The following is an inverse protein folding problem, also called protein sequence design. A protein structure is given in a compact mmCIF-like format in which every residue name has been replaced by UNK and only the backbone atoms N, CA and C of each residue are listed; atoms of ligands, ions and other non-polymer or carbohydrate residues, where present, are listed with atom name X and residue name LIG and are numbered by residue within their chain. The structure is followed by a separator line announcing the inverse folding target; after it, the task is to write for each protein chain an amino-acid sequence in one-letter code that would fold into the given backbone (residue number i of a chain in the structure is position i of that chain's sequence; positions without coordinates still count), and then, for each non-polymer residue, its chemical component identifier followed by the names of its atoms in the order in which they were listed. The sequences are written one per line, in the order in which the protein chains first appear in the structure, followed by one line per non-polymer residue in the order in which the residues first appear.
data_IF_247502708500
#
_entry.id   IF_247502708500
#
_cell.length_a   1.000
_cell.length_b   1.000
_cell.length_c   1.000
_cell.angle_alpha   90.00
_cell.angle_beta   90.00
_cell.angle_gamma   90.00
#
_symmetry.space_group_name_H-M   'P 1'
#
loop_
_entity.id
_entity.type
_entity.pdbx_description
1 polymer ?
#
# COMPACT_ATOMS: atom_id res chain seq x y z
N UNK A 1 6.73 -33.10 55.76
CA UNK A 1 7.58 -32.37 55.23
C UNK A 1 8.33 -31.27 56.91
N UNK A 2 9.70 -31.93 56.40
CA UNK A 2 10.59 -30.81 57.72
C UNK A 2 10.28 -29.54 57.97
N UNK A 3 9.95 -28.95 59.07
CA UNK A 3 9.93 -27.28 59.40
C UNK A 3 10.68 -26.85 58.94
N UNK A 4 10.47 -25.94 58.09
CA UNK A 4 12.03 -24.85 57.95
C UNK A 4 12.54 -24.17 59.13
N UNK A 5 13.82 -24.16 59.51
CA UNK A 5 14.41 -23.33 60.57
C UNK A 5 14.41 -21.80 60.61
N UNK A 6 14.23 -21.16 61.33
CA UNK A 6 13.75 -19.68 61.28
C UNK A 6 15.02 -19.08 60.33
N UNK A 7 16.34 -19.48 60.14
CA UNK A 7 17.08 -18.97 59.55
C UNK A 7 17.30 -19.57 57.93
N UNK A 8 16.90 -20.30 57.76
CA UNK A 8 16.38 -21.15 56.32
C UNK A 8 15.32 -19.95 55.61
N UNK A 9 14.37 -20.11 56.56
CA UNK A 9 13.08 -18.81 55.86
C UNK A 9 13.74 -17.78 55.71
N UNK A 10 14.57 -16.78 56.64
CA UNK A 10 15.26 -15.60 56.92
C UNK A 10 16.43 -15.73 55.47
N UNK A 11 16.93 -16.59 54.94
CA UNK A 11 17.62 -17.01 53.72
C UNK A 11 16.70 -17.19 52.64
N UNK A 12 15.87 -17.60 52.41
CA UNK A 12 14.70 -18.13 51.21
C UNK A 12 14.24 -16.99 50.89
N UNK A 13 13.26 -16.03 52.13
CA UNK A 13 12.76 -14.74 51.86
C UNK A 13 14.06 -13.70 51.30
N UNK A 14 15.39 -14.27 51.77
CA UNK A 14 16.91 -12.64 51.09
C UNK A 14 16.40 -13.22 49.52
N UNK A 15 16.89 -14.57 49.01
CA UNK A 15 17.24 -14.66 48.05
C UNK A 15 15.97 -14.76 47.12
N UNK A 16 14.57 -14.43 47.43
CA UNK A 16 13.28 -14.58 46.52
C UNK A 16 13.13 -12.55 46.34
N UNK A 17 13.75 -11.95 47.09
CA UNK A 17 13.54 -10.40 47.25
C UNK A 17 14.57 -9.98 46.52
N UNK A 18 16.16 -10.53 46.36
CA UNK A 18 17.19 -10.50 45.16
C UNK A 18 16.66 -10.49 43.83
N UNK A 19 15.84 -11.83 44.05
CA UNK A 19 15.29 -11.84 42.41
C UNK A 19 14.51 -11.07 41.90
N UNK A 20 13.43 -10.67 42.78
CA UNK A 20 12.97 -9.50 41.92
C UNK A 20 13.56 -8.36 41.78
N UNK A 21 14.57 -7.94 42.84
CA UNK A 21 15.49 -6.77 42.64
C UNK A 21 16.04 -7.21 41.39
N UNK A 22 16.60 -8.36 40.90
CA UNK A 22 17.39 -8.17 39.98
C UNK A 22 15.89 -8.07 38.38
N UNK A 23 15.08 -8.64 38.84
CA UNK A 23 14.03 -8.87 37.38
C UNK A 23 13.58 -7.12 37.39
N UNK A 24 13.24 -6.10 38.79
CA UNK A 24 13.01 -4.69 38.21
C UNK A 24 14.45 -4.09 38.05
N UNK A 25 15.94 -4.26 37.97
CA UNK A 25 16.50 -3.94 37.16
C UNK A 25 17.06 -4.08 35.72
N UNK A 26 17.12 -5.59 35.74
CA UNK A 26 17.53 -6.23 34.31
C UNK A 26 16.48 -5.89 33.08
N UNK A 27 15.25 -6.08 33.73
CA UNK A 27 13.99 -5.60 32.77
C UNK A 27 13.23 -4.70 32.96
N UNK A 28 13.45 -3.97 33.58
CA UNK A 28 13.00 -2.47 34.22
C UNK A 28 11.71 -2.33 34.34
N UNK A 29 11.08 -2.80 35.68
CA UNK A 29 9.71 -3.66 35.46
C UNK A 29 10.11 -2.78 36.78
N UNK A 30 8.42 -2.11 37.20
CA UNK A 30 7.68 -1.71 38.30
C UNK A 30 8.49 -2.17 39.65
N UNK A 31 8.30 -0.79 40.59
CA UNK A 31 8.77 -1.73 42.03
C UNK A 31 7.65 -2.61 42.89
N UNK A 32 6.30 -1.98 42.06
CA UNK A 32 5.21 -2.77 42.43
C UNK A 32 5.39 -4.47 42.69
N UNK A 33 5.99 -4.65 42.11
CA UNK A 33 6.62 -6.05 42.07
C UNK A 33 6.77 -6.70 43.17
N UNK A 34 7.75 -6.12 44.09
CA UNK A 34 8.37 -6.45 45.67
C UNK A 34 7.42 -6.37 46.03
N UNK A 35 6.88 -4.75 46.05
CA UNK A 35 6.04 -4.56 47.33
C UNK A 35 5.34 -5.57 47.23
N UNK A 36 4.30 -6.06 46.15
CA UNK A 36 3.20 -6.92 46.20
C UNK A 36 3.60 -8.26 47.16
N UNK A 37 4.83 -8.60 46.86
CA UNK A 37 5.40 -9.98 47.41
C UNK A 37 5.75 -9.65 49.34
N UNK A 38 6.11 -8.63 49.31
CA UNK A 38 5.86 -8.33 50.98
C UNK A 38 4.80 -8.35 51.10
N UNK A 39 3.74 -7.62 50.67
CA UNK A 39 2.76 -7.87 50.97
C UNK A 39 2.02 -8.70 51.45
N UNK A 40 2.33 -10.23 50.71
CA UNK A 40 1.81 -11.47 50.60
C UNK A 40 2.34 -12.27 51.62
N UNK A 41 3.67 -11.74 51.80
CA UNK A 41 4.40 -12.10 53.18
C UNK A 41 4.00 -11.92 54.19
N UNK A 42 3.45 -10.56 54.47
CA UNK A 42 3.12 -10.08 55.80
C UNK A 42 1.52 -10.70 55.92
N UNK A 43 1.28 -11.22 54.32
CA UNK A 43 -0.34 -11.59 54.99
C UNK A 43 -0.02 -12.97 55.90
N UNK A 44 0.70 -14.20 55.06
CA UNK A 44 0.47 -15.46 55.11
C UNK A 44 1.36 -15.30 56.66
N UNK A 45 2.29 -14.33 57.09
CA UNK A 45 2.62 -14.64 58.77
C UNK A 45 1.77 -14.09 59.29
N UNK A 46 0.50 -13.13 59.13
CA UNK A 46 -0.59 -12.76 60.36
C UNK A 46 -1.55 -13.82 60.22
N UNK A 47 -1.73 -14.93 59.05
CA UNK A 47 -2.76 -15.79 58.42
C UNK A 47 -2.00 -16.97 59.23
N UNK A 48 -1.25 -17.41 59.87
CA UNK A 48 -0.55 -18.77 59.91
C UNK A 48 -0.78 -19.95 59.29
N UNK A 49 -0.39 -19.63 58.16
CA UNK A 49 -0.19 -20.86 57.07
C UNK A 49 0.83 -21.17 56.65
N UNK A 50 0.89 -22.30 56.28
CA UNK A 50 2.40 -22.85 56.14
C UNK A 50 3.66 -22.30 55.53
N UNK A 51 4.67 -21.34 56.14
CA UNK A 51 5.09 -20.33 55.61
C UNK A 51 6.15 -21.09 54.29
N UNK A 52 6.29 -22.91 54.35
CA UNK A 52 7.12 -23.39 53.77
C UNK A 52 6.67 -23.22 52.86
N UNK A 53 5.24 -23.88 52.37
CA UNK A 53 4.22 -23.96 51.18
C UNK A 53 4.32 -22.79 50.67
N UNK A 54 4.17 -21.64 50.96
CA UNK A 54 4.35 -20.35 50.75
C UNK A 54 5.78 -20.36 49.82
N UNK A 55 6.62 -20.23 50.68
CA UNK A 55 7.76 -20.31 50.06
C UNK A 55 8.24 -20.71 49.04
N UNK A 56 7.96 -22.02 48.80
CA UNK A 56 8.07 -22.47 47.75
C UNK A 56 7.74 -22.43 46.55
N UNK A 57 5.63 -21.78 46.58
CA UNK A 57 5.06 -21.37 46.00
C UNK A 57 5.14 -19.63 45.12
N UNK A 58 6.35 -18.75 45.81
CA UNK A 58 7.02 -17.84 45.38
C UNK A 58 8.40 -17.87 44.82
N UNK A 59 8.60 -18.61 45.27
CA UNK A 59 10.18 -19.28 44.11
C UNK A 59 9.90 -19.90 43.06
N UNK A 60 8.84 -20.41 42.60
CA UNK A 60 8.29 -21.05 41.85
C UNK A 60 7.57 -19.97 40.64
N UNK A 61 6.75 -19.31 41.48
CA UNK A 61 6.35 -18.18 40.87
C UNK A 61 7.29 -16.87 40.30
N UNK A 62 8.40 -16.28 41.23
CA UNK A 62 9.18 -15.29 40.52
C UNK A 62 10.27 -16.39 39.66
N UNK A 63 10.31 -17.82 39.79
CA UNK A 63 11.36 -18.20 38.28
C UNK A 63 10.70 -18.31 37.10
N UNK A 64 9.00 -18.38 37.10
CA UNK A 64 8.61 -18.46 35.71
C UNK A 64 8.48 -17.06 35.42
N UNK A 65 8.53 -16.10 35.88
CA UNK A 65 8.33 -14.71 35.81
C UNK A 65 9.55 -14.24 35.19
N UNK A 66 10.58 -14.38 35.73
CA UNK A 66 11.96 -14.40 35.21
C UNK A 66 12.10 -14.43 34.06
N UNK A 67 11.75 -16.28 33.80
CA UNK A 67 11.89 -17.24 32.08
C UNK A 67 10.92 -16.51 31.26
N UNK A 68 9.36 -15.93 31.49
CA UNK A 68 8.76 -15.16 30.81
C UNK A 68 9.22 -13.92 30.15
N UNK A 69 10.16 -13.36 31.39
CA UNK A 69 10.86 -11.75 30.73
C UNK A 69 12.27 -12.59 30.05
N UNK A 70 12.87 -13.09 30.31
CA UNK A 70 14.07 -13.51 29.80
C UNK A 70 13.52 -13.89 27.68
N UNK A 71 12.26 -14.47 28.04
CA UNK A 71 11.89 -15.05 26.61
C UNK A 71 11.15 -13.95 25.74
N UNK A 72 10.83 -12.84 26.93
CA UNK A 72 9.98 -11.97 25.93
C UNK A 72 11.24 -10.74 25.37
N UNK A 73 12.65 -10.51 26.24
CA UNK A 73 14.23 -10.11 26.03
C UNK A 73 14.54 -11.07 24.48
N UNK A 74 14.15 -12.13 24.64
CA UNK A 74 15.14 -13.12 23.55
C UNK A 74 14.45 -12.78 22.13
N UNK A 75 12.92 -13.04 22.62
CA UNK A 75 12.07 -12.18 20.89
C UNK A 75 12.28 -10.88 20.64
N UNK A 76 12.49 -9.58 21.61
CA UNK A 76 12.78 -8.62 21.62
C UNK A 76 14.22 -8.68 20.89
N UNK A 77 15.06 -9.51 21.26
CA UNK A 77 16.20 -8.90 20.77
C UNK A 77 16.28 -9.64 19.31
N UNK A 78 15.94 -10.39 19.09
CA UNK A 78 15.42 -11.22 17.60
C UNK A 78 14.64 -9.80 16.48
N UNK A 79 13.96 -9.42 17.49
CA UNK A 79 13.59 -8.07 16.24
C UNK A 79 14.39 -6.83 16.44
N UNK A 80 15.17 -7.03 17.55
CA UNK A 80 16.44 -5.43 17.13
C UNK A 80 17.71 -5.84 16.84
N UNK A 81 17.99 -7.38 16.72
CA UNK A 81 19.16 -7.09 15.82
C UNK A 81 18.33 -7.48 14.06
N UNK A 82 17.42 -7.53 13.90
CA UNK A 82 17.26 -7.75 12.51
C UNK A 82 17.29 -6.27 11.89
N UNK A 83 17.31 -5.12 12.99
CA UNK A 83 17.57 -3.77 12.51
C UNK A 83 18.46 -2.98 11.76
N UNK A 84 19.31 -3.60 12.63
CA UNK A 84 20.95 -3.60 12.59
C UNK A 84 22.33 -4.03 11.86
N UNK A 85 21.60 -5.25 11.02
CA UNK A 85 22.69 -5.82 10.35
C UNK A 85 21.97 -5.63 8.83
N UNK A 86 22.85 -5.20 8.39
CA UNK A 86 22.63 -5.30 6.68
C UNK A 86 23.17 -6.86 6.04
N UNK A 87 21.60 -7.13 4.84
CA UNK A 87 22.49 -7.66 3.91
C UNK A 87 22.62 -9.33 4.07
N UNK A 88 21.90 -9.76 2.81
CA UNK A 88 21.30 -11.45 2.55
C UNK A 88 21.06 -12.95 3.41
N UNK A 89 19.88 -13.13 3.07
CA UNK A 89 18.97 -13.94 1.98
C UNK A 89 17.67 -13.44 2.52
N UNK A 90 17.10 -13.43 0.90
CA UNK A 90 15.80 -12.90 0.56
C UNK A 90 14.46 -13.82 1.01
N UNK A 91 14.02 -13.45 2.18
CA UNK A 91 12.43 -14.05 2.00
C UNK A 91 11.56 -12.83 2.12
N UNK A 92 11.61 -11.85 1.48
CA UNK A 92 10.64 -11.34 0.75
C UNK A 92 9.23 -12.33 1.03
N UNK A 93 8.11 -11.74 1.69
CA UNK A 93 7.59 -12.73 1.44
C UNK A 93 6.66 -12.55 0.04
N UNK A 94 5.55 -13.57 -0.27
CA UNK A 94 5.49 -13.59 -1.65
C UNK A 94 4.50 -12.41 -2.38
N UNK A 95 4.18 -11.88 -1.12
CA UNK A 95 3.44 -10.57 -1.18
C UNK A 95 4.63 -9.45 -1.26
N UNK A 96 5.71 -9.75 -0.89
CA UNK A 96 6.40 -8.20 -1.38
C UNK A 96 7.19 -8.34 -2.62
N UNK A 97 7.78 -9.56 -2.76
CA UNK A 97 8.36 -9.79 -4.08
C UNK A 97 7.00 -9.20 -5.45
N UNK A 98 5.61 -9.48 -5.04
CA UNK A 98 4.75 -8.98 -6.12
C UNK A 98 4.44 -7.49 -5.98
N UNK A 99 4.63 -7.09 -4.48
CA UNK A 99 4.43 -5.58 -5.07
C UNK A 99 5.73 -4.91 -5.37
N UNK A 100 7.28 -5.65 -5.18
CA UNK A 100 8.25 -4.91 -5.64
C UNK A 100 8.06 -4.92 -7.25
N UNK A 101 7.83 -6.50 -7.58
CA UNK A 101 7.93 -6.32 -8.98
C UNK A 101 6.98 -5.49 -9.54
N UNK A 102 5.83 -5.19 -9.17
CA UNK A 102 4.88 -4.62 -9.64
C UNK A 102 5.25 -2.84 -9.80
N UNK A 103 5.97 -2.14 -8.72
CA UNK A 103 6.56 -1.54 -8.03
C UNK A 103 7.76 -0.77 -9.77
N UNK A 104 8.47 -2.34 -10.19
CA UNK A 104 9.55 -1.49 -11.11
C UNK A 104 8.79 -1.88 -12.69
N UNK A 105 7.88 -1.98 -12.73
CA UNK A 105 6.62 -2.18 -14.00
C UNK A 105 6.02 -0.80 -13.88
N UNK A 106 5.89 -0.05 -12.98
CA UNK A 106 5.12 1.04 -13.10
C UNK A 106 5.88 2.43 -12.98
N UNK A 107 7.09 1.95 -12.83
CA UNK A 107 8.54 3.26 -12.52
C UNK A 107 8.69 3.92 -13.76
N UNK A 108 8.78 3.58 -15.05
CA UNK A 108 8.40 3.54 -16.32
C UNK A 108 7.77 5.03 -16.00
N UNK A 109 6.43 4.80 -15.62
CA UNK A 109 5.46 5.87 -15.99
C UNK A 109 5.55 7.55 -15.23
N UNK A 110 5.16 8.64 -16.20
CA UNK A 110 5.60 9.70 -15.14
C UNK A 110 4.81 9.82 -13.62
N UNK A 111 5.46 10.51 -12.64
CA UNK A 111 5.05 10.72 -11.30
C UNK A 111 4.53 11.67 -11.19
N UNK A 112 2.97 12.00 -10.63
CA UNK A 112 2.43 13.49 -10.49
C UNK A 112 2.36 13.21 -8.87
N UNK A 113 3.21 14.26 -8.23
CA UNK A 113 2.63 14.60 -6.93
C UNK A 113 1.51 15.01 -6.35
N UNK A 114 0.93 14.35 -5.40
CA UNK A 114 -0.32 14.45 -5.13
C UNK A 114 -0.27 15.07 -3.68
N UNK A 115 0.46 13.90 -2.94
CA UNK A 115 0.45 14.29 -1.24
C UNK A 115 1.83 13.48 -1.18
N UNK A 116 2.09 14.52 0.24
CA UNK A 116 3.57 13.53 0.75
C UNK A 116 3.72 11.84 1.00
N UNK A 117 2.30 11.64 2.00
CA UNK A 117 1.70 10.25 2.15
C UNK A 117 1.17 9.33 0.75
N UNK A 118 0.87 9.95 -0.11
CA UNK A 118 0.41 9.58 -1.23
C UNK A 118 1.06 7.95 -1.72
N UNK A 119 0.26 6.99 -2.41
CA UNK A 119 0.94 5.66 -2.89
C UNK A 119 1.36 6.09 -3.94
N UNK A 120 2.60 5.92 -4.43
CA UNK A 120 3.49 5.90 -5.86
C UNK A 120 2.90 5.61 -6.68
N UNK A 121 1.94 4.11 -6.18
CA UNK A 121 1.37 3.36 -7.75
C UNK A 121 -0.05 4.47 -7.83
N UNK A 122 -0.53 5.19 -7.33
CA UNK A 122 -1.54 6.32 -7.95
C UNK A 122 -0.97 7.50 -8.26
N UNK A 123 -0.20 7.78 -7.68
CA UNK A 123 0.82 9.47 -8.06
C UNK A 123 1.38 8.64 -9.55
N UNK A 124 1.38 7.70 -10.00
CA UNK A 124 2.16 6.95 -11.09
C UNK A 124 0.80 6.97 -12.33
N UNK A 125 -0.13 6.17 -11.55
CA UNK A 125 -1.42 5.66 -12.62
C UNK A 125 -2.00 7.21 -13.19
N UNK A 126 -2.06 7.98 -12.21
CA UNK A 126 -2.32 9.38 -12.56
C UNK A 126 -1.97 9.90 -13.46
N UNK A 127 -0.40 9.90 -13.73
CA UNK A 127 0.47 9.96 -14.45
C UNK A 127 0.69 9.84 -15.91
N UNK A 128 0.47 8.07 -16.06
CA UNK A 128 0.12 7.30 -17.04
C UNK A 128 -1.08 7.93 -17.93
N UNK A 129 -1.98 7.91 -16.90
CA UNK A 129 -3.69 8.54 -18.03
C UNK A 129 -3.47 9.78 -17.98
N UNK A 130 -2.68 10.31 -17.30
CA UNK A 130 -2.19 11.89 -18.28
C UNK A 130 -1.70 12.32 -19.33
N UNK A 131 -0.60 11.24 -19.65
CA UNK A 131 0.18 10.38 -20.54
C UNK A 131 -0.77 10.33 -21.83
N UNK A 132 -1.93 9.42 -21.68
CA UNK A 132 -3.01 8.48 -22.56
C UNK A 132 -3.41 9.83 -22.85
N UNK A 133 -4.05 10.92 -22.41
CA UNK A 133 -4.67 12.46 -22.33
C UNK A 133 -3.47 13.14 -23.34
N UNK A 134 -3.33 13.84 -23.07
CA UNK A 134 -1.94 14.63 -23.81
C UNK A 134 -1.35 14.42 -24.85
N UNK A 135 -0.91 12.96 -24.92
CA UNK A 135 0.24 12.60 -25.67
C UNK A 135 -0.18 11.38 -26.72
N UNK A 136 -1.21 10.40 -26.52
CA UNK A 136 -1.91 9.99 -26.97
C UNK A 136 -3.71 10.02 -27.65
N UNK A 137 -4.28 10.49 -26.94
CA UNK A 137 -5.98 11.13 -26.61
C UNK A 137 -6.07 11.46 -28.35
N UNK A 138 -4.78 12.54 -28.70
CA UNK A 138 -5.06 13.44 -29.62
C UNK A 138 -5.32 12.48 -31.49
N UNK A 139 -4.66 11.62 -31.28
CA UNK A 139 -4.40 10.69 -32.36
C UNK A 139 -6.07 10.41 -32.75
N UNK A 140 -6.91 9.95 -31.51
CA UNK A 140 -8.43 9.70 -32.09
C UNK A 140 -8.64 10.60 -31.88
N UNK A 141 -9.01 11.54 -31.40
CA UNK A 141 -9.83 13.49 -31.97
C UNK A 141 -9.69 13.42 -33.07
N UNK A 142 -8.27 13.23 -33.65
CA UNK A 142 -8.02 13.53 -35.44
C UNK A 142 -8.77 12.69 -36.05
N UNK A 143 -8.78 11.30 -35.68
CA UNK A 143 -9.12 10.29 -36.39
C UNK A 143 -10.74 10.37 -36.80
N UNK A 144 -11.21 10.49 -35.93
CA UNK A 144 -12.71 10.42 -35.47
C UNK A 144 -13.80 11.81 -35.36
N UNK A 145 -12.83 12.96 -35.25
CA UNK A 145 -13.75 13.93 -35.74
C UNK A 145 -14.54 14.59 -36.33
N UNK A 146 -14.23 14.11 -37.73
CA UNK A 146 -15.01 14.75 -38.67
C UNK A 146 -15.92 13.85 -39.46
N UNK A 147 -15.72 12.52 -38.58
CA UNK A 147 -17.16 11.17 -39.02
C UNK A 147 -18.10 11.40 -38.35
N UNK A 148 -19.10 12.22 -38.59
CA UNK A 148 -20.66 12.13 -37.56
C UNK A 148 -21.19 10.93 -37.72
N UNK A 149 -20.88 9.43 -38.72
CA UNK A 149 -21.60 8.74 -39.42
C UNK A 149 -21.00 7.11 -38.27
N UNK A 150 -20.40 7.82 -37.56
CA UNK A 150 -20.05 6.35 -36.76
C UNK A 150 -20.29 6.33 -35.35
N UNK A 151 -21.18 5.43 -34.96
CA UNK A 151 -21.61 4.93 -34.16
C UNK A 151 -20.48 5.05 -32.85
N UNK A 152 -19.21 4.92 -33.25
CA UNK A 152 -18.20 4.65 -31.89
C UNK A 152 -17.89 6.24 -31.55
N UNK A 153 -18.06 7.25 -32.48
CA UNK A 153 -17.63 8.57 -32.23
C UNK A 153 -17.83 9.39 -31.16
N UNK A 154 -19.27 9.12 -30.76
CA UNK A 154 -19.88 9.33 -29.82
C UNK A 154 -19.50 8.62 -28.21
N UNK A 155 -19.28 7.23 -28.71
CA UNK A 155 -18.34 6.56 -27.79
C UNK A 155 -17.01 7.59 -26.80
N UNK A 156 -16.09 7.41 -28.28
CA UNK A 156 -15.08 7.90 -28.13
C UNK A 156 -15.13 9.53 -27.44
N UNK A 157 -15.76 10.35 -27.63
CA UNK A 157 -15.90 11.46 -27.12
C UNK A 157 -16.60 11.78 -25.90
N UNK A 158 -17.84 10.86 -25.27
CA UNK A 158 -18.18 10.29 -23.99
C UNK A 158 -16.93 10.26 -23.35
N UNK A 159 -16.01 9.18 -23.96
CA UNK A 159 -14.74 8.58 -22.49
C UNK A 159 -13.52 9.68 -22.47
N UNK A 160 -13.51 10.48 -23.42
CA UNK A 160 -12.49 11.51 -23.55
C UNK A 160 -13.11 12.74 -22.72
N UNK A 161 -14.43 12.75 -22.43
CA UNK A 161 -14.77 14.07 -21.39
C UNK A 161 -14.71 12.77 -20.21
N UNK A 162 -15.01 11.88 -20.08
CA UNK A 162 -14.78 11.54 -18.39
C UNK A 162 -13.15 11.55 -18.38
N UNK A 163 -12.59 11.27 -18.76
CA UNK A 163 -10.80 11.31 -19.03
C UNK A 163 -10.55 13.23 -18.94
N UNK A 164 -11.31 14.22 -20.04
CA UNK A 164 -11.07 15.38 -18.88
C UNK A 164 -11.44 15.45 -17.78
N UNK A 165 -13.11 15.48 -17.25
CA UNK A 165 -13.64 15.98 -16.42
C UNK A 165 -12.04 15.22 -14.82
N UNK A 166 -12.08 14.14 -14.86
CA UNK A 166 -11.64 13.45 -13.94
C UNK A 166 -10.37 13.04 -13.50
N UNK A 167 -9.14 13.88 -14.61
CA UNK A 167 -7.58 13.67 -14.51
C UNK A 167 -7.23 14.24 -15.54
N UNK A 168 -7.08 15.84 -16.64
CA UNK A 168 -7.06 16.35 -16.77
C UNK A 168 -7.55 17.63 -16.04
N UNK A 169 -6.21 18.31 -14.60
CA UNK A 169 -6.68 19.30 -13.94
C UNK A 169 -5.40 20.01 -13.54
N UNK A 170 -5.33 21.35 -13.51
CA UNK A 170 -4.53 22.37 -12.93
C UNK A 170 -4.35 22.45 -11.69
N UNK A 171 -4.34 21.22 -11.14
CA UNK A 171 -3.73 21.05 -9.48
C UNK A 171 -4.42 19.72 -8.95
N UNK A 172 -5.48 19.28 -8.40
CA UNK A 172 -5.92 18.57 -7.78
C UNK A 172 -6.71 17.40 -8.87
N UNK A 173 -6.48 16.13 -9.16
CA UNK A 173 -7.49 15.60 -10.16
C UNK A 173 -8.56 15.56 -9.00
N UNK A 174 -9.71 15.64 -10.06
CA UNK A 174 -11.27 15.42 -9.15
C UNK A 174 -11.45 13.93 -8.89
N UNK A 175 -10.73 12.91 -9.22
CA UNK A 175 -11.21 11.61 -8.77
C UNK A 175 -9.68 11.32 -7.64
N UNK A 176 -8.66 11.61 -7.32
CA UNK A 176 -8.04 11.90 -6.37
C UNK A 176 -8.40 13.09 -5.16
N UNK A 177 -9.48 13.83 -5.21
CA UNK A 177 -10.12 14.45 -4.00
C UNK A 177 -10.66 13.48 -2.49
N UNK A 178 -11.11 13.15 -2.88
CA UNK A 178 -11.59 11.90 -1.62
C UNK A 178 -9.98 11.51 -0.98
N UNK A 179 -8.99 10.83 -1.94
CA UNK A 179 -7.74 10.26 -0.81
C UNK A 179 -7.72 11.25 -0.49
N UNK A 180 -7.28 12.44 -0.87
CA UNK A 180 -5.81 13.92 -0.49
C UNK A 180 -7.23 14.15 0.77
N UNK A 181 -8.42 14.35 1.01
CA UNK A 181 -8.82 14.92 2.21
C UNK A 181 -8.81 13.88 2.73
N UNK A 182 -8.92 12.25 3.00
CA UNK A 182 -8.80 11.36 3.92
C UNK A 182 -7.41 11.43 3.83
N UNK A 183 -5.99 12.02 3.55
CA UNK A 183 -4.68 11.53 3.95
C UNK A 183 -4.89 13.13 4.80
N UNK A 184 -5.30 14.01 4.91
CA UNK A 184 -4.82 15.18 5.49
C UNK A 184 -5.65 15.28 6.74
N UNK A 185 -7.03 14.15 6.93
CA UNK A 185 -8.08 14.55 8.17
C UNK A 185 -6.77 14.29 9.22
N UNK A 186 -6.84 14.63 10.45
CA UNK A 186 -6.51 14.10 11.75
C UNK A 186 -7.67 13.68 12.73
N UNK A 187 -7.62 12.95 13.68
CA UNK A 187 -6.70 11.30 13.06
C UNK A 187 -6.92 10.87 11.64
N UNK A 188 -5.79 10.03 11.48
CA UNK A 188 -6.06 9.60 9.74
C UNK A 188 -6.80 8.29 9.77
N UNK A 189 -7.75 8.53 9.20
CA UNK A 189 -8.67 7.22 8.84
C UNK A 189 -8.24 6.13 7.65
N UNK A 190 -7.41 5.19 8.41
CA UNK A 190 -6.67 3.91 7.04
C UNK A 190 -7.37 3.40 7.05
N UNK A 191 -8.96 3.14 7.20
CA UNK A 191 -9.63 2.67 6.20
C UNK A 191 -10.17 3.09 5.25
N UNK A 192 -10.80 5.27 4.97
CA UNK A 192 -10.99 5.66 4.39
C UNK A 192 -10.00 5.69 3.47
N UNK A 193 -8.76 5.38 3.81
CA UNK A 193 -7.73 6.14 3.11
C UNK A 193 -7.45 4.67 1.56
N UNK A 194 -7.52 3.50 2.50
CA UNK A 194 -7.33 2.12 1.71
C UNK A 194 -8.51 1.88 1.03
N UNK A 195 -9.82 2.52 1.26
CA UNK A 195 -10.95 2.55 0.26
C UNK A 195 -11.14 3.33 -1.03
N UNK A 196 -10.48 4.88 -0.27
CA UNK A 196 -10.50 5.36 -1.55
C UNK A 196 -9.05 5.72 -2.46
N UNK A 197 -8.12 4.59 -1.89
CA UNK A 197 -6.76 4.13 -2.87
C UNK A 197 -7.92 3.22 -4.42
N UNK A 198 -8.50 1.88 -3.15
CA UNK A 198 -9.07 1.00 -4.38
C UNK A 198 -10.12 1.76 -5.47
N UNK A 199 -10.78 2.45 -4.97
CA UNK A 199 -11.80 3.41 -5.90
C UNK A 199 -11.35 3.85 -6.93
N UNK A 200 -10.04 4.72 -6.97
CA UNK A 200 -9.30 5.45 -7.67
C UNK A 200 -8.63 4.09 -8.63
N UNK A 201 -8.08 3.03 -8.25
CA UNK A 201 -7.41 1.56 -9.10
C UNK A 201 -8.75 1.48 -9.85
N UNK A 202 -10.07 1.02 -9.27
CA UNK A 202 -11.15 0.59 -10.00
C UNK A 202 -12.00 1.51 -10.87
N UNK A 203 -11.89 2.59 -10.47
CA UNK A 203 -12.52 3.55 -11.57
C UNK A 203 -11.81 3.47 -12.50
N UNK A 204 -10.84 3.74 -12.49
CA UNK A 204 -9.61 3.96 -13.80
C UNK A 204 -9.05 2.49 -14.28
N UNK A 205 -9.60 1.76 -13.44
CA UNK A 205 -9.45 0.10 -14.14
C UNK A 205 -10.56 0.24 -15.08
N UNK A 206 -11.72 0.30 -15.03
CA UNK A 206 -13.61 0.35 -15.63
C UNK A 206 -13.20 1.38 -16.87
N UNK A 207 -12.56 2.53 -17.13
CA UNK A 207 -12.35 3.62 -17.85
C UNK A 207 -11.60 2.99 -18.75
N UNK A 208 -10.19 2.39 -18.17
CA UNK A 208 -9.22 2.00 -19.36
C UNK A 208 -9.97 0.53 -20.10
N UNK A 209 -10.33 -0.37 -19.57
CA UNK A 209 -11.21 -1.50 -20.05
C UNK A 209 -12.32 -0.82 -20.78
N UNK A 210 -12.95 -0.31 -20.81
CA UNK A 210 -14.22 0.76 -21.72
C UNK A 210 -13.46 1.30 -22.75
N UNK A 211 -12.77 1.79 -22.84
CA UNK A 211 -11.78 2.29 -23.77
C UNK A 211 -11.07 1.21 -25.03
N UNK A 212 -10.22 0.34 -24.11
CA UNK A 212 -9.56 -0.59 -24.80
C UNK A 212 -10.49 -1.74 -25.40
N UNK A 213 -11.33 -2.01 -24.68
CA UNK A 213 -12.74 -2.74 -25.77
C UNK A 213 -13.27 -2.18 -26.68
N UNK A 214 -13.68 -0.71 -26.92
CA UNK A 214 -13.58 0.31 -28.05
C UNK A 214 -12.49 0.66 -28.83
N UNK A 215 -11.47 0.00 -29.07
CA UNK A 215 -10.45 -0.06 -30.14
C UNK A 215 -10.31 -0.61 -30.26
N UNK A 216 -10.15 -2.28 -29.28
CA UNK A 216 -10.14 -3.67 -30.22
C UNK A 216 -11.67 -3.98 -31.12
N UNK A 217 -12.56 -2.95 -30.61
CA UNK A 217 -14.04 -3.39 -31.62
C UNK A 217 -13.16 -2.95 -33.31
N UNK A 218 -12.96 -1.18 -32.62
CA UNK A 218 -12.77 -0.25 -34.42
C UNK A 218 -11.38 -1.12 -35.23
N UNK A 219 -10.67 -1.93 -34.20
CA UNK A 219 -9.58 -2.47 -34.75
C UNK A 219 -10.26 -3.69 -35.95
N UNK A 220 -10.99 -4.54 -35.24
CA UNK A 220 -11.27 -5.65 -35.37
C UNK A 220 -12.63 -5.98 -36.95
N UNK A 221 -13.41 -4.40 -36.49
CA UNK A 221 -14.17 -4.44 -37.46
C UNK A 221 -13.71 -3.69 -39.13
N UNK A 222 -12.51 -3.48 -38.74
CA UNK A 222 -12.03 -2.22 -40.29
C UNK A 222 -12.59 -1.21 -40.08
N UNK A 223 -13.09 -0.61 -38.76
CA UNK A 223 -13.66 0.15 -38.40
C UNK A 223 -13.28 1.91 -38.45
N UNK A 224 -11.53 2.02 -38.57
CA UNK A 224 -10.37 2.75 -38.38
C UNK A 224 -11.25 3.75 -40.03
N UNK A 225 -11.52 5.11 -39.48
CA UNK A 225 -12.00 5.73 -40.45
C UNK A 225 -10.56 6.52 -41.39
N UNK A 226 -10.75 6.23 -43.04
CA UNK A 226 -9.18 6.08 -43.37
C UNK A 226 -7.90 5.81 -42.92
N UNK A 227 -7.87 4.55 -42.98
CA UNK A 227 -7.13 3.32 -42.07
C UNK A 227 -5.83 3.75 -42.70
N UNK A 228 -5.19 3.78 -44.25
CA UNK A 228 -4.43 4.46 -45.43
C UNK A 228 -4.08 5.72 -45.11
N UNK A 229 -4.73 6.50 -44.36
CA UNK A 229 -4.18 8.38 -44.57
C UNK A 229 -3.71 8.23 -43.13
N UNK A 230 -2.54 9.14 -43.67
CA UNK A 230 -1.42 9.74 -42.81
C UNK A 230 -2.20 10.38 -41.88
N UNK A 231 -1.65 10.71 -40.51
CA UNK A 231 -2.25 11.63 -39.47
C UNK A 231 -1.62 12.80 -40.11
N UNK A 232 -2.42 14.03 -39.98
CA UNK A 232 -2.18 15.44 -39.45
C UNK A 232 -2.26 16.12 -39.12
N UNK A 233 -0.69 15.41 -38.08
CA UNK A 233 -0.21 15.81 -37.01
C UNK A 233 -0.28 17.56 -36.06
N UNK A 234 -0.04 18.59 -37.08
CA UNK A 234 -0.23 20.09 -36.99
C UNK A 234 -1.98 20.39 -36.88
N UNK A 235 -2.63 19.39 -37.37
CA UNK A 235 -3.98 20.04 -37.31
C UNK A 235 -4.53 20.33 -35.59
N UNK A 236 -3.96 20.42 -34.84
CA UNK A 236 -4.57 19.88 -33.10
C UNK A 236 -3.66 20.90 -32.53
N UNK A 237 -3.53 21.83 -31.55
CA UNK A 237 -3.19 22.47 -30.31
C UNK A 237 -3.11 21.53 -29.45
N UNK A 238 -1.86 20.89 -29.40
CA UNK A 238 -1.24 19.70 -27.74
C UNK A 238 -0.72 20.92 -27.04
N UNK A 239 -0.83 20.14 -25.40
CA UNK A 239 -0.75 21.04 -24.66
C UNK A 239 1.20 21.33 -24.79
N UNK A 240 1.19 22.21 -24.38
CA UNK A 240 3.13 22.32 -24.06
C UNK A 240 4.01 21.19 -23.19
N UNK A 241 5.24 20.79 -23.94
CA UNK A 241 5.47 19.38 -23.87
C UNK A 241 5.12 18.00 -23.80
N UNK A 242 3.83 18.03 -24.47
CA UNK A 242 3.58 16.96 -25.11
C UNK A 242 4.35 16.45 -26.63
N UNK A 243 4.63 15.26 -26.15
CA UNK A 243 5.48 14.36 -27.48
C UNK A 243 4.74 13.45 -28.56
N UNK A 244 3.13 13.97 -28.34
CA UNK A 244 2.07 13.79 -29.70
C UNK A 244 3.37 13.85 -30.57
N UNK A 245 3.22 14.57 -31.33
CA UNK A 245 4.19 15.06 -32.84
C UNK A 245 5.35 13.81 -33.08
N UNK A 246 6.25 14.04 -31.78
CA UNK A 246 7.33 13.21 -32.33
C UNK A 246 6.91 11.26 -32.19
N UNK A 247 5.29 10.89 -31.44
CA UNK A 247 5.51 9.47 -31.37
C UNK A 247 4.27 9.42 -32.66
N UNK A 248 3.49 10.08 -33.34
CA UNK A 248 2.53 9.98 -34.31
C UNK A 248 2.98 10.32 -35.91
N UNK A 249 3.86 11.10 -35.72
CA UNK A 249 4.82 12.01 -37.20
C UNK A 249 4.11 10.82 -37.97
N UNK A 250 4.13 10.46 -38.96
CA UNK A 250 3.98 9.64 -40.51
C UNK A 250 3.16 8.29 -40.24
N UNK A 251 2.51 8.29 -39.01
CA UNK A 251 1.90 7.39 -39.11
C UNK A 251 0.93 7.07 -39.63
N UNK A 252 0.28 6.16 -40.02
CA UNK A 252 -1.37 5.87 -40.52
C UNK A 252 -2.14 5.57 -39.27
N UNK A 253 -3.67 6.06 -40.04
CA UNK A 253 -4.31 5.53 -39.12
C UNK A 253 -4.77 4.86 -38.10
N UNK A 254 -4.34 3.54 -39.60
CA UNK A 254 -4.62 2.31 -38.17
C UNK A 254 -3.58 2.24 -37.49
N UNK A 255 -2.50 2.43 -37.93
CA UNK A 255 -1.50 2.39 -36.50
C UNK A 255 -1.43 3.40 -35.93
N UNK A 256 -1.36 4.25 -35.72
CA UNK A 256 -2.07 5.51 -34.74
C UNK A 256 -3.26 4.69 -33.56
N UNK A 257 -4.14 3.91 -34.27
CA UNK A 257 -5.17 3.57 -33.26
C UNK A 257 -4.73 1.96 -32.33
N UNK A 258 -4.01 1.39 -33.15
CA UNK A 258 -3.11 0.06 -32.56
C UNK A 258 -2.20 0.83 -31.35
N UNK A 259 -1.16 2.11 -32.03
CA UNK A 259 -0.48 2.55 -30.60
C UNK A 259 -1.24 3.14 -29.77
N UNK A 260 -2.31 3.94 -29.51
CA UNK A 260 -3.11 4.14 -28.35
C UNK A 260 -3.94 2.80 -28.17
N UNK A 261 -4.03 1.76 -28.41
CA UNK A 261 -4.49 0.46 -27.90
C UNK A 261 -3.49 -0.46 -26.90
N UNK A 262 -2.28 -0.64 -27.45
CA UNK A 262 -1.30 -0.70 -27.03
C UNK A 262 -0.86 -0.19 -25.95
N UNK A 263 -0.61 1.04 -25.73
CA UNK A 263 -0.26 2.15 -24.85
C UNK A 263 -1.60 1.84 -23.30
N UNK A 264 -2.92 1.78 -23.83
CA UNK A 264 -3.83 1.51 -22.96
C UNK A 264 -3.67 -0.19 -22.45
N UNK A 265 -3.19 -0.87 -23.23
CA UNK A 265 -3.11 -2.44 -22.86
C UNK A 265 -1.96 -2.14 -21.21
N UNK A 266 -0.75 -1.63 -22.38
CA UNK A 266 0.14 -1.76 -21.07
C UNK A 266 0.04 -0.93 -19.85
N UNK A 267 -0.59 -0.15 -19.68
CA UNK A 267 -1.41 0.26 -18.24
C UNK A 267 -2.10 -0.32 -17.27
N UNK A 268 -2.95 -1.29 -18.19
CA UNK A 268 -3.89 -1.89 -17.45
C UNK A 268 -3.13 -3.57 -17.21
N UNK A 269 -2.42 -3.56 -17.55
CA UNK A 269 -1.26 -4.93 -17.72
C UNK A 269 -0.30 -4.27 -16.45
N UNK A 270 0.77 -3.12 -16.63
CA UNK A 270 1.52 -3.00 -15.46
C UNK A 270 1.08 -2.52 -14.02
N UNK A 271 -0.28 -1.89 -13.69
CA UNK A 271 -1.31 -1.50 -12.39
C UNK A 271 -1.42 -2.78 -11.99
N UNK A 272 -2.08 -2.85 -10.77
CA UNK A 272 -2.82 -3.63 -10.15
C UNK A 272 -4.37 -3.60 -10.82
N UNK A 273 -4.50 -3.51 -11.99
CA UNK A 273 -5.86 -3.28 -12.42
C UNK A 273 -6.10 -4.01 -12.95
N UNK A 274 -5.25 -5.29 -14.04
CA UNK A 274 -5.54 -6.24 -14.62
C UNK A 274 -6.40 -7.37 -13.80
N UNK A 275 -7.52 -7.31 -14.88
CA UNK A 275 -8.82 -8.51 -14.79
C UNK A 275 -9.98 -7.51 -13.70
N UNK A 276 -9.90 -6.41 -12.99
CA UNK A 276 -11.00 -5.82 -13.23
C UNK A 276 -11.76 -5.09 -14.41
N UNK A 277 -12.61 -5.79 -14.73
CA UNK A 277 -13.60 -5.75 -15.16
C UNK A 277 -15.18 -5.28 -15.11
N UNK A 278 -15.68 -4.54 -15.82
CA UNK A 278 -17.60 -4.56 -15.12
C UNK A 278 -18.03 -5.72 -15.62
N UNK A 279 -18.55 -6.19 -14.61
CA UNK A 279 -19.52 -7.24 -14.84
C UNK A 279 -20.80 -6.56 -15.55
N UNK A 280 -21.11 -6.48 -16.82
CA UNK A 280 -22.48 -6.42 -17.34
C UNK A 280 -23.61 -7.83 -16.97
#
# INVERSE_FOLDING_TARGET
MKELSSSEINLAVRKIKSKYEDIIKEFKKSRVLLENFEDRYAKTLRSKMDLSTFLLAEIEAVTELYKREEIKRSIESIEVVDKKDKKTVDKKSFADKVYEENLKKIQNYPRISLHRDASEEIERLLGAVRTLINDYWPAITLIFRDNKYYSNNDKFSAYYHKLLTNYDYTGIMPISRQYIDALNRKPQDMKKIDFENRFILQETAFLLNDILDALNKVLDSDGVYLADKKIAVKAIKCVDGSNFQTIFKGLLHTDCVKKVRDYTEEIINDFRIKGIKRNY
#
